data_IF_461733716137
#
_entry.id   IF_461733716137
#
_cell.length_a   1.000
_cell.length_b   1.000
_cell.length_c   1.000
_cell.angle_alpha   90.00
_cell.angle_beta   90.00
_cell.angle_gamma   90.00
#
_symmetry.space_group_name_H-M   'P 1'
#
loop_
_entity.id
_entity.type
_entity.pdbx_description
1 polymer ?
#
# COMPACT_ATOMS: atom_id res chain seq x y z
N UNK A 1 -27.45 51.65 3.99
CA UNK A 1 -26.98 50.13 4.90
C UNK A 1 -26.49 49.67 3.56
N UNK A 2 -25.96 49.89 2.56
CA UNK A 2 -25.53 48.95 1.14
C UNK A 2 -24.05 48.90 1.91
N UNK A 3 -22.90 49.51 2.06
CA UNK A 3 -21.42 49.40 2.83
C UNK A 3 -21.26 48.87 4.00
N UNK A 4 -21.98 48.39 4.43
CA UNK A 4 -21.80 47.86 5.75
C UNK A 4 -21.32 46.06 5.85
N UNK A 5 -22.57 45.00 4.84
CA UNK A 5 -22.12 44.22 4.27
C UNK A 5 -20.92 43.90 3.80
N UNK A 6 -20.48 44.42 3.05
CA UNK A 6 -18.84 43.77 2.84
C UNK A 6 -17.86 44.03 3.21
N UNK A 7 -17.83 44.87 4.05
CA UNK A 7 -16.19 44.52 5.77
C UNK A 7 -16.83 43.41 6.14
N UNK A 8 -17.73 42.91 6.57
CA UNK A 8 -18.07 41.48 7.23
C UNK A 8 -17.72 40.31 6.47
N UNK A 9 -17.99 39.75 5.25
CA UNK A 9 -17.27 38.95 3.89
C UNK A 9 -15.84 38.52 3.66
N UNK A 10 -15.14 39.74 3.80
CA UNK A 10 -14.01 39.51 3.47
C UNK A 10 -13.45 38.47 4.54
N UNK A 11 -13.33 38.43 5.98
CA UNK A 11 -12.40 38.03 7.12
C UNK A 11 -13.07 36.57 7.05
N UNK A 12 -14.13 36.07 6.31
CA UNK A 12 -14.52 34.60 5.64
C UNK A 12 -13.48 33.93 4.77
N UNK A 13 -13.62 34.68 3.93
CA UNK A 13 -12.82 34.37 2.38
C UNK A 13 -10.93 33.88 3.30
N UNK A 14 -10.61 34.91 3.92
CA UNK A 14 -8.86 34.53 4.82
C UNK A 14 -8.55 33.33 5.34
N UNK A 15 -9.86 32.58 5.77
CA UNK A 15 -10.05 31.03 6.59
C UNK A 15 -9.84 30.14 5.52
N UNK A 16 -10.11 30.42 3.77
CA UNK A 16 -10.58 29.33 3.14
C UNK A 16 -8.82 28.74 2.48
N UNK A 17 -7.51 29.08 2.90
CA UNK A 17 -6.61 29.10 2.28
C UNK A 17 -5.48 28.49 2.28
N UNK A 18 -5.11 28.50 4.14
CA UNK A 18 -4.21 28.00 4.60
C UNK A 18 -4.46 25.97 4.92
N UNK A 19 -4.59 25.60 3.99
CA UNK A 19 -4.76 23.93 4.23
C UNK A 19 -3.23 24.01 4.74
N UNK A 20 -3.19 22.87 5.83
CA UNK A 20 -2.33 22.43 6.65
C UNK A 20 -1.59 21.25 5.65
N UNK A 21 -0.57 20.92 5.80
CA UNK A 21 -0.04 19.67 5.17
C UNK A 21 -0.55 18.39 6.38
N UNK A 22 -1.19 17.80 5.76
CA UNK A 22 -1.47 16.73 6.85
C UNK A 22 -1.50 15.03 6.08
N UNK A 23 -1.02 14.14 6.67
CA UNK A 23 -0.80 12.71 6.14
C UNK A 23 -2.04 11.96 6.98
N UNK A 24 -2.85 11.18 6.03
CA UNK A 24 -3.44 10.36 6.43
C UNK A 24 -3.60 8.84 5.80
N UNK A 25 -3.65 8.17 6.18
CA UNK A 25 -3.55 6.42 6.75
C UNK A 25 -5.03 5.76 5.92
N UNK A 26 -4.83 5.26 4.84
CA UNK A 26 -6.37 4.68 4.46
C UNK A 26 -5.29 3.75 4.08
N UNK A 27 -6.12 2.61 4.79
CA UNK A 27 -6.32 1.08 4.16
C UNK A 27 -7.23 0.54 3.40
N UNK A 28 -7.02 0.15 2.05
CA UNK A 28 -7.73 -0.36 0.91
C UNK A 28 -7.64 -1.83 1.61
N UNK A 29 -8.71 -2.50 1.66
CA UNK A 29 -9.57 -3.63 2.08
C UNK A 29 -9.81 -4.64 0.95
N UNK A 30 -10.63 -3.69 -0.40
CA UNK A 30 -11.74 -3.94 -1.29
C UNK A 30 -11.15 -3.47 -2.99
N UNK A 31 -11.48 -4.27 -4.14
CA UNK A 31 -11.01 -3.26 -5.11
C UNK A 31 -12.27 -3.91 -6.25
N UNK A 32 -12.51 -2.95 -7.00
CA UNK A 32 -13.31 -3.07 -7.89
C UNK A 32 -12.44 -3.21 -9.03
N UNK A 33 -13.11 -4.05 -9.94
CA UNK A 33 -12.54 -4.13 -11.55
C UNK A 33 -13.26 -3.99 -12.48
N UNK A 34 -12.92 -3.46 -13.32
CA UNK A 34 -13.63 -3.61 -14.84
C UNK A 34 -12.67 -4.07 -15.82
N UNK A 35 -13.59 -5.12 -16.82
CA UNK A 35 -12.69 -6.55 -17.92
C UNK A 35 -13.66 -7.09 -18.14
N UNK A 36 -13.27 -7.66 -19.10
CA UNK A 36 -14.10 -8.67 -20.03
C UNK A 36 -13.70 -9.97 -19.66
N UNK A 37 -15.02 -10.98 -20.17
CA UNK A 37 -14.68 -12.42 -20.50
C UNK A 37 -15.50 -12.94 -21.99
N UNK A 38 -13.95 -13.22 -22.46
CA UNK A 38 -14.76 -13.67 -24.24
C UNK A 38 -15.01 -12.33 -24.90
N UNK A 39 -14.70 -11.05 -24.33
CA UNK A 39 -15.15 -9.76 -24.87
C UNK A 39 -16.72 -9.07 -24.39
N UNK A 40 -16.72 -9.93 -23.44
CA UNK A 40 -18.41 -9.40 -22.82
C UNK A 40 -17.64 -8.45 -21.37
N UNK A 41 -18.42 -7.77 -21.99
CA UNK A 41 -18.01 -6.79 -20.60
C UNK A 41 -18.42 -7.41 -18.95
N UNK A 42 -17.32 -7.21 -17.69
CA UNK A 42 -17.78 -7.89 -16.68
C UNK A 42 -17.16 -6.49 -15.34
N UNK A 43 -18.21 -6.65 -14.60
CA UNK A 43 -17.41 -5.73 -13.32
C UNK A 43 -17.21 -7.10 -12.20
N UNK A 44 -16.36 -7.09 -11.19
CA UNK A 44 -15.49 -7.72 -10.07
C UNK A 44 -15.42 -6.70 -9.06
N UNK A 45 -15.89 -7.30 -7.92
CA UNK A 45 -15.81 -6.76 -6.56
C UNK A 45 -15.00 -7.72 -5.57
N UNK A 46 -14.30 -7.69 -5.39
CA UNK A 46 -12.98 -8.41 -4.38
C UNK A 46 -12.74 -7.79 -3.13
N UNK A 47 -12.46 -8.77 -2.13
CA UNK A 47 -12.30 -8.38 -0.38
C UNK A 47 -11.37 -9.08 0.13
N UNK A 48 -10.11 -8.39 0.66
CA UNK A 48 -9.71 -8.73 1.04
C UNK A 48 -10.13 -9.28 2.63
N UNK A 49 -9.84 -11.24 3.00
CA UNK A 49 -10.73 -11.62 4.13
C UNK A 49 -9.28 -12.40 4.78
N UNK A 50 -8.20 -11.73 4.84
CA UNK A 50 -7.51 -12.56 5.57
C UNK A 50 -5.85 -12.93 4.92
N UNK A 51 -4.84 -12.76 5.70
CA UNK A 51 -3.66 -13.47 5.34
C UNK A 51 -3.41 -14.95 5.13
N UNK A 52 -2.84 -15.66 4.32
CA UNK A 52 -2.86 -16.89 4.26
C UNK A 52 -2.05 -17.61 5.60
N UNK A 53 -0.71 -17.03 5.66
CA UNK A 53 -0.09 -17.34 6.25
C UNK A 53 1.25 -16.46 6.57
N UNK A 54 2.28 -16.41 5.69
CA UNK A 54 3.22 -15.06 6.69
C UNK A 54 3.56 -13.74 5.22
N UNK A 55 3.12 -13.85 4.38
CA UNK A 55 3.17 -13.24 3.45
C UNK A 55 1.90 -12.11 3.06
N UNK A 56 2.51 -11.20 3.21
CA UNK A 56 1.19 -10.07 3.48
C UNK A 56 0.33 -9.85 1.99
N UNK A 57 0.95 -10.11 1.03
CA UNK A 57 0.61 -10.52 -0.67
C UNK A 57 0.41 -11.71 -0.63
N UNK A 58 0.15 -12.62 0.47
CA UNK A 58 -0.87 -13.99 0.18
C UNK A 58 -2.07 -13.92 0.94
N UNK A 59 -2.83 -13.53 0.05
CA UNK A 59 -4.08 -13.49 1.22
C UNK A 59 -5.23 -14.03 0.66
N UNK A 60 -6.16 -14.81 1.25
CA UNK A 60 -7.76 -15.01 1.10
C UNK A 60 -8.06 -13.62 0.24
N UNK A 61 -9.71 -13.99 -0.81
CA UNK A 61 -10.07 -12.92 -1.50
C UNK A 61 -11.41 -13.58 -1.80
N UNK A 62 -12.38 -12.89 -1.19
CA UNK A 62 -14.04 -12.51 -1.29
C UNK A 62 -14.40 -11.81 -2.41
N UNK A 63 -15.74 -12.08 -2.85
CA UNK A 63 -16.55 -11.04 -3.50
C UNK A 63 -17.40 -11.60 -4.44
N UNK A 64 -17.34 -10.66 -5.71
CA UNK A 64 -18.14 -11.23 -6.54
C UNK A 64 -18.02 -10.93 -8.16
N UNK A 65 -18.38 -11.01 -9.69
CA UNK A 65 -18.21 -10.81 -10.43
C UNK A 65 -19.91 -10.99 -11.13
N UNK A 66 -20.31 -9.78 -11.94
CA UNK A 66 -21.16 -10.10 -13.22
C UNK A 66 -20.83 -9.09 -14.08
N UNK A 67 -21.90 -10.02 -15.43
CA UNK A 67 -21.72 -9.67 -16.54
C UNK A 67 -22.45 -7.93 -16.45
N UNK A 68 -22.13 -7.06 -17.31
CA UNK A 68 -22.32 -5.99 -16.99
C UNK A 68 -23.92 -5.66 -17.64
N UNK A 69 -24.22 -6.56 -18.45
CA UNK A 69 -25.82 -6.64 -19.33
C UNK A 69 -26.69 -7.34 -18.41
N UNK A 70 -26.27 -8.30 -17.56
CA UNK A 70 -27.32 -8.86 -16.44
C UNK A 70 -27.17 -8.45 -14.81
N UNK A 71 -25.99 -7.86 -14.51
CA UNK A 71 -25.80 -7.38 -13.19
C UNK A 71 -26.21 -8.21 -12.24
N UNK A 72 -26.56 -9.29 -12.36
CA UNK A 72 -26.47 -10.30 -11.67
C UNK A 72 -25.01 -11.36 -11.03
N UNK A 73 -25.27 -11.04 -9.58
CA UNK A 73 -23.51 -11.03 -8.77
C UNK A 73 -23.70 -12.57 -8.66
N UNK A 74 -22.61 -13.35 -9.33
CA UNK A 74 -21.71 -14.44 -9.29
C UNK A 74 -20.55 -14.65 -7.84
N UNK A 75 -20.72 -15.47 -6.77
CA UNK A 75 -19.93 -15.22 -5.62
C UNK A 75 -18.68 -15.88 -6.37
N UNK A 76 -17.51 -15.46 -5.54
CA UNK A 76 -16.01 -15.45 -6.09
C UNK A 76 -15.25 -15.64 -4.69
N UNK A 77 -14.75 -16.52 -4.57
CA UNK A 77 -13.71 -17.06 -3.28
C UNK A 77 -12.32 -17.34 -4.18
N UNK A 78 -10.76 -17.30 -3.17
CA UNK A 78 -9.75 -17.39 -4.18
C UNK A 78 -8.53 -16.72 -3.25
N UNK A 79 -7.46 -16.68 -3.64
CA UNK A 79 -6.46 -16.17 -3.28
C UNK A 79 -5.85 -15.04 -4.34
N UNK A 80 -5.33 -14.09 -4.12
CA UNK A 80 -4.36 -13.16 -4.27
C UNK A 80 -2.83 -14.07 -4.06
N UNK A 81 -2.00 -14.09 -4.80
CA UNK A 81 -1.15 -14.32 -4.95
C UNK A 81 -0.14 -13.33 -5.80
N UNK A 82 0.81 -12.78 -4.82
CA UNK A 82 2.29 -11.80 -5.34
C UNK A 82 1.93 -11.34 -6.64
N UNK A 83 0.79 -10.78 -7.10
CA UNK A 83 0.04 -10.24 -7.93
C UNK A 83 -1.01 -10.83 -8.81
N UNK A 84 -0.86 -12.69 -9.00
CA UNK A 84 -1.54 -13.49 -9.63
C UNK A 84 -3.09 -13.25 -8.77
N UNK A 85 -4.77 -13.45 -9.39
CA UNK A 85 -5.48 -13.88 -8.78
C UNK A 85 -6.39 -15.04 -9.01
N UNK A 86 -6.45 -16.21 -8.07
CA UNK A 86 -6.83 -17.71 -8.55
C UNK A 86 -8.37 -17.54 -7.95
N UNK A 87 -9.69 -17.07 -8.64
CA UNK A 87 -10.40 -17.06 -8.38
C UNK A 87 -11.88 -18.52 -8.51
N UNK A 88 -12.68 -18.48 -7.85
CA UNK A 88 -13.77 -19.84 -8.32
C UNK A 88 -15.14 -19.76 -7.39
N UNK A 89 -15.73 -20.24 -8.35
CA UNK A 89 -17.68 -20.36 -8.14
C UNK A 89 -17.43 -21.89 -7.74
N UNK A 90 -18.30 -22.66 -6.50
CA UNK A 90 -18.62 -23.54 -6.60
C UNK A 90 -20.15 -23.96 -6.59
N UNK A 91 -20.83 -22.76 -7.75
CA UNK A 91 -22.28 -22.77 -7.51
C UNK A 91 -23.08 -23.19 -6.49
N UNK A 92 -24.06 -23.63 -6.34
CA UNK A 92 -24.95 -23.75 -5.13
C UNK A 92 -24.62 -24.45 -3.67
N UNK A 93 -22.56 -24.70 -3.76
CA UNK A 93 -22.04 -25.09 -2.97
C UNK A 93 -21.38 -24.46 -2.72
N UNK A 94 -21.07 -22.96 -2.96
CA UNK A 94 -20.22 -22.06 -2.83
C UNK A 94 -20.27 -21.69 -1.60
N UNK A 95 -20.65 -21.58 -0.46
CA UNK A 95 -20.13 -21.16 0.62
C UNK A 95 -19.70 -22.33 1.61
N UNK A 96 -20.24 -23.51 1.20
CA UNK A 96 -19.44 -24.48 2.45
C UNK A 96 -17.82 -24.62 1.41
N UNK A 97 -17.80 -25.34 0.12
CA UNK A 97 -16.87 -25.33 -0.38
C UNK A 97 -15.54 -24.47 -0.26
N UNK A 98 -15.73 -22.57 -0.57
CA UNK A 98 -15.36 -21.80 -0.22
C UNK A 98 -14.94 -22.00 1.85
N UNK A 99 -15.15 -21.96 2.59
CA UNK A 99 -14.63 -22.39 3.47
C UNK A 99 -13.81 -23.64 3.77
N UNK A 100 -14.39 -24.72 3.01
CA UNK A 100 -12.97 -25.76 2.79
C UNK A 100 -11.69 -25.48 2.06
N UNK A 101 -12.28 -24.63 1.53
CA UNK A 101 -10.82 -24.21 0.15
C UNK A 101 -9.73 -23.39 1.38
N UNK A 102 -10.66 -22.58 1.89
CA UNK A 102 -9.31 -21.63 3.20
C UNK A 102 -9.38 -23.06 3.95
N UNK A 103 -10.25 -23.56 4.86
CA UNK A 103 -9.34 -24.37 5.87
C UNK A 103 -8.02 -25.17 5.32
N UNK A 104 -8.12 -25.97 4.12
CA UNK A 104 -7.52 -26.54 3.90
C UNK A 104 -5.70 -25.61 3.35
N UNK A 105 -5.94 -24.49 2.59
CA UNK A 105 -4.98 -23.41 3.10
C UNK A 105 -4.29 -22.86 4.31
N UNK A 106 -3.05 -23.47 4.39
CA UNK A 106 -2.67 -23.31 5.61
C UNK A 106 -1.24 -22.87 5.83
N UNK A 107 -0.49 -22.89 4.79
CA UNK A 107 0.91 -22.37 4.28
C UNK A 107 1.10 -22.23 3.30
N UNK A 108 2.16 -21.78 2.77
CA UNK A 108 2.82 -20.90 1.39
C UNK A 108 3.12 -22.05 0.13
N UNK A 109 3.00 -23.44 0.76
CA UNK A 109 3.37 -24.62 0.25
C UNK A 109 1.92 -25.04 -0.45
N UNK A 110 0.96 -24.85 0.45
CA UNK A 110 -0.36 -24.86 -0.27
C UNK A 110 -0.93 -24.09 -1.03
N UNK A 111 -0.88 -22.56 -0.66
CA UNK A 111 -0.74 -21.97 -1.56
C UNK A 111 -0.58 -21.74 -3.26
N UNK A 112 0.62 -22.41 -3.42
CA UNK A 112 1.34 -23.10 -4.58
C UNK A 112 0.48 -23.75 -5.53
N UNK A 113 -0.13 -24.87 -4.51
CA UNK A 113 -1.12 -26.06 -4.78
C UNK A 113 -2.94 -25.39 -4.44
N UNK A 114 -3.08 -23.90 -4.86
CA UNK A 114 -4.42 -23.43 -4.44
C UNK A 114 -5.24 -24.20 -5.79
N UNK A 115 -4.78 -23.93 -6.91
CA UNK A 115 -5.58 -24.74 -8.11
C UNK A 115 -5.73 -26.20 -8.20
N UNK A 116 -5.01 -26.91 -7.21
CA UNK A 116 -4.93 -28.29 -7.62
C UNK A 116 -5.99 -28.36 -5.96
N UNK A 117 -6.25 -27.74 -4.79
CA UNK A 117 -6.93 -28.03 -4.02
C UNK A 117 -8.05 -27.79 -4.50
N UNK A 118 -8.40 -26.25 -5.05
CA UNK A 118 -9.53 -25.95 -5.32
C UNK A 118 -10.47 -26.77 -6.66
N UNK A 119 -9.20 -27.56 -7.45
CA UNK A 119 -10.03 -28.30 -8.57
C UNK A 119 -10.56 -29.60 -7.81
N UNK A 120 -9.98 -29.90 -6.55
CA UNK A 120 -11.04 -31.25 -6.17
C UNK A 120 -12.34 -31.02 -5.63
N UNK A 121 -12.28 -29.43 -5.28
CA UNK A 121 -13.86 -29.37 -4.79
C UNK A 121 -14.84 -28.70 -6.04
N UNK A 122 -14.32 -29.08 -7.06
CA UNK A 122 -14.79 -29.15 -8.38
C UNK A 122 -15.77 -28.04 -8.37
N UNK A 123 -14.98 -26.83 -8.71
CA UNK A 123 -15.94 -25.56 -9.39
C UNK A 123 -16.35 -25.60 -10.05
N UNK A 124 -17.66 -24.89 -10.18
CA UNK A 124 -18.40 -24.59 -11.43
C UNK A 124 -17.54 -23.71 -13.19
N UNK A 125 -17.04 -22.82 -12.20
CA UNK A 125 -16.08 -21.81 -12.90
C UNK A 125 -14.72 -21.19 -11.91
N UNK A 126 -13.49 -20.96 -12.93
CA UNK A 126 -12.29 -20.84 -12.54
C UNK A 126 -11.79 -19.58 -13.43
N UNK A 127 -11.61 -18.47 -12.67
CA UNK A 127 -11.12 -17.09 -13.06
C UNK A 127 -9.43 -17.20 -13.24
N UNK A 128 -9.06 -17.11 -13.68
CA UNK A 128 -6.86 -17.25 -13.56
C UNK A 128 -6.95 -15.81 -13.97
N UNK A 129 -6.28 -14.87 -12.99
CA UNK A 129 -5.52 -13.91 -14.14
C UNK A 129 -4.02 -13.76 -13.43
N UNK A 130 -3.56 -13.90 -14.20
CA UNK A 130 -2.01 -13.68 -14.11
C UNK A 130 -1.29 -12.39 -13.66
N UNK A 131 -0.11 -12.36 -13.05
CA UNK A 131 1.07 -11.40 -12.58
C UNK A 131 1.19 -10.48 -13.91
N UNK A 132 0.73 -9.14 -13.65
CA UNK A 132 0.40 -8.04 -14.50
C UNK A 132 2.29 -7.61 -14.17
N UNK A 133 3.06 -6.94 -15.11
CA UNK A 133 4.05 -6.36 -14.95
C UNK A 133 4.33 -5.12 -14.75
N UNK A 134 3.39 -4.50 -15.02
CA UNK A 134 2.55 -3.05 -14.20
C UNK A 134 2.25 -1.92 -15.44
N UNK A 135 2.28 -2.17 -16.38
CA UNK A 135 2.42 -1.78 -17.94
C UNK A 135 1.38 -1.47 -18.62
N UNK A 136 0.37 -3.16 -18.56
CA UNK A 136 -0.74 -3.13 -19.24
C UNK A 136 -1.54 -4.10 -17.99
N UNK A 137 -2.84 -3.73 -19.28
CA UNK A 137 -4.31 -5.13 -18.48
C UNK A 137 -4.01 -6.46 -18.03
N UNK A 138 -4.17 -6.51 -17.04
CA UNK A 138 -4.23 -7.69 -16.22
C UNK A 138 -4.77 -8.83 -17.16
N UNK A 139 -3.86 -9.79 -17.75
CA UNK A 139 -4.38 -10.92 -18.78
C UNK A 139 -4.80 -12.03 -17.67
N UNK A 140 -5.99 -12.95 -18.26
CA UNK A 140 -6.32 -14.05 -17.62
C UNK A 140 -7.28 -15.06 -18.40
N UNK A 141 -7.73 -16.52 -17.46
CA UNK A 141 -8.35 -17.22 -17.98
C UNK A 141 -9.20 -17.91 -17.56
N UNK A 142 -10.92 -17.73 -18.43
CA UNK A 142 -11.83 -17.75 -17.66
C UNK A 142 -12.14 -19.48 -18.18
N UNK A 143 -12.57 -20.62 -17.01
CA UNK A 143 -13.07 -21.98 -17.33
C UNK A 143 -14.47 -21.81 -16.94
N UNK A 144 -14.87 -22.91 -17.73
CA UNK A 144 -16.09 -22.91 -17.59
C UNK A 144 -16.76 -24.83 -18.04
N UNK A 145 -16.35 -25.57 -17.12
CA UNK A 145 -16.29 -26.94 -17.16
C UNK A 145 -15.14 -27.34 -18.17
N UNK A 146 -15.43 -27.81 -19.45
CA UNK A 146 -13.95 -27.92 -20.43
C UNK A 146 -13.60 -27.21 -21.27
N UNK A 147 -14.85 -25.68 -21.33
CA UNK A 147 -14.21 -24.68 -22.30
C UNK A 147 -13.24 -23.69 -21.59
N UNK A 148 -12.67 -23.66 -22.16
CA UNK A 148 -11.45 -21.65 -21.47
C UNK A 148 -11.97 -20.48 -22.95
N UNK A 149 -11.76 -19.55 -21.99
CA UNK A 149 -12.21 -18.43 -22.58
C UNK A 149 -10.90 -17.42 -22.26
N UNK A 150 -10.80 -16.66 -22.85
CA UNK A 150 -9.84 -15.37 -22.70
C UNK A 150 -10.78 -14.58 -21.52
N UNK A 151 -9.95 -13.84 -20.58
CA UNK A 151 -10.47 -13.11 -19.66
C UNK A 151 -9.30 -11.77 -19.29
N UNK A 152 -9.71 -10.77 -18.88
CA UNK A 152 -8.94 -9.87 -19.14
C UNK A 152 -9.59 -8.52 -18.09
N UNK A 153 -8.44 -7.85 -16.91
CA UNK A 153 -9.27 -6.70 -16.07
C UNK A 153 -8.34 -5.33 -17.17
N UNK A 154 -9.12 -4.48 -16.88
CA UNK A 154 -8.43 -3.28 -17.35
C UNK A 154 -7.72 -2.35 -16.18
N UNK A 155 -6.91 -2.68 -15.73
CA UNK A 155 -6.07 -2.57 -14.52
C UNK A 155 -4.45 -2.69 -14.79
N UNK A 156 -3.70 -1.77 -14.53
CA UNK A 156 -2.22 -2.33 -14.88
C UNK A 156 -1.76 -2.77 -13.01
N UNK A 157 -3.13 -3.02 -12.06
CA UNK A 157 -2.71 -2.60 -10.94
C UNK A 157 -3.52 -3.55 -10.09
N UNK A 158 -3.45 -5.33 -10.23
CA UNK A 158 -4.40 -6.18 -9.21
C UNK A 158 -4.59 -5.95 -7.80
N UNK A 159 -3.31 -5.65 -7.26
CA UNK A 159 -3.34 -5.25 -5.77
C UNK A 159 -4.88 -4.72 -5.27
N UNK A 160 -5.42 -5.61 -4.01
CA UNK A 160 -6.35 -5.86 -3.68
C UNK A 160 -6.40 -4.83 -2.14
N UNK A 161 -5.52 -5.14 -1.76
CA UNK A 161 -4.89 -4.82 0.05
C UNK A 161 -4.03 -4.05 -0.14
N UNK A 162 -3.69 -2.79 0.10
CA UNK A 162 -2.93 -1.42 0.18
C UNK A 162 -2.58 -0.76 1.78
N UNK A 163 -1.87 -0.25 2.15
CA UNK A 163 -2.05 0.21 2.75
C UNK A 163 -1.40 1.98 2.43
N UNK A 164 -2.25 2.66 2.16
CA UNK A 164 -2.07 4.24 1.83
C UNK A 164 -1.62 5.17 2.51
N UNK A 165 -0.66 6.06 2.44
CA UNK A 165 -0.91 7.01 3.21
C UNK A 165 -0.99 8.16 2.00
N UNK A 166 -2.00 9.48 2.19
CA UNK A 166 -2.38 10.18 1.52
C UNK A 166 -1.48 11.89 2.51
N UNK A 167 -0.79 12.36 1.48
CA UNK A 167 -0.39 13.77 1.80
C UNK A 167 -1.14 14.52 1.17
N UNK A 168 -1.70 15.18 2.37
CA UNK A 168 -2.76 16.47 1.87
C UNK A 168 -2.05 17.63 2.24
N UNK A 169 -1.43 18.68 1.02
CA UNK A 169 -0.84 19.53 0.62
C UNK A 169 -1.82 20.61 0.20
N UNK A 170 -1.17 21.90 0.29
CA UNK A 170 -1.30 23.47 0.11
C UNK A 170 -2.22 23.66 -1.24
N UNK A 171 -3.10 23.88 -1.76
CA UNK A 171 -3.65 24.03 -3.13
C UNK A 171 -4.64 22.69 -3.40
N UNK A 172 -5.41 22.24 -2.63
CA UNK A 172 -6.02 20.55 -2.73
C UNK A 172 -5.13 19.54 -3.22
N UNK A 173 -3.72 20.27 -2.85
CA UNK A 173 -2.93 18.59 -3.72
C UNK A 173 -3.03 17.54 -2.97
N UNK A 174 -3.22 16.08 -3.48
CA UNK A 174 -2.94 14.91 -3.11
C UNK A 174 -2.25 14.33 -3.45
N UNK A 175 -1.13 13.66 -2.56
CA UNK A 175 -0.29 12.75 -3.53
C UNK A 175 -0.12 11.52 -2.42
N UNK A 176 -0.31 9.96 -2.71
CA UNK A 176 0.07 8.87 -2.28
C UNK A 176 1.12 8.86 -1.91
N UNK A 177 1.71 8.14 -0.80
CA UNK A 177 2.92 7.95 -0.63
C UNK A 177 3.69 6.79 -1.27
N UNK A 178 2.43 5.57 -1.06
CA UNK A 178 2.48 4.24 -2.34
C UNK A 178 2.91 4.39 -3.64
N UNK A 179 2.92 5.69 -4.28
CA UNK A 179 2.84 5.71 -5.94
C UNK A 179 4.74 5.83 -5.95
N UNK A 180 5.86 6.86 -4.87
CA UNK A 180 6.95 6.93 -4.86
C UNK A 180 7.91 6.82 -3.75
N UNK A 181 7.24 5.79 -2.67
CA UNK A 181 8.18 5.73 -1.21
C UNK A 181 8.10 3.86 -1.20
N UNK A 182 8.39 3.71 0.09
CA UNK A 182 8.33 2.08 0.34
C UNK A 182 6.69 1.48 0.39
N UNK A 183 6.69 0.71 -0.69
CA UNK A 183 4.75 0.36 0.18
C UNK A 183 4.70 0.21 1.37
N UNK A 184 5.63 -0.48 2.45
CA UNK A 184 5.58 -0.68 3.79
C UNK A 184 4.80 0.34 4.73
N UNK A 185 4.99 1.12 3.95
CA UNK A 185 3.95 2.24 4.65
C UNK A 185 4.50 2.82 6.21
N UNK A 186 3.89 2.75 7.24
CA UNK A 186 4.35 2.92 8.39
C UNK A 186 4.66 4.56 8.64
N UNK A 187 4.14 5.21 8.20
CA UNK A 187 4.86 6.75 7.99
C UNK A 187 3.99 7.75 9.10
N UNK A 188 4.57 8.46 9.61
CA UNK A 188 4.05 9.42 10.67
C UNK A 188 4.70 11.32 10.67
N UNK A 189 3.77 11.80 10.17
CA UNK A 189 4.36 12.95 9.81
C UNK A 189 4.96 14.18 11.24
N UNK A 190 6.13 14.11 11.17
CA UNK A 190 6.97 14.79 12.16
C UNK A 190 6.56 16.61 12.57
N UNK A 191 7.16 16.84 10.94
CA UNK A 191 7.13 18.58 10.62
C UNK A 191 6.76 18.59 9.34
N UNK A 192 7.04 20.05 8.97
CA UNK A 192 7.02 20.63 7.52
C UNK A 192 7.78 22.07 7.44
N UNK A 193 8.64 22.63 6.84
CA UNK A 193 9.85 23.81 6.61
C UNK A 193 9.55 24.26 4.92
N UNK A 194 9.46 25.50 4.95
CA UNK A 194 9.51 26.57 3.79
C UNK A 194 10.55 27.30 4.18
N UNK A 195 10.99 26.97 2.96
CA UNK A 195 12.66 28.05 2.69
C UNK A 195 12.17 28.59 1.11
N UNK A 196 13.30 29.19 0.90
CA UNK A 196 13.52 30.39 -0.36
C UNK A 196 13.37 29.28 -1.60
N UNK A 197 14.02 27.52 -1.35
CA UNK A 197 14.51 27.09 -2.52
C UNK A 197 13.20 25.75 -2.55
N UNK A 198 12.44 25.60 -1.49
CA UNK A 198 11.11 24.77 -1.67
C UNK A 198 10.62 24.39 0.01
N UNK A 199 9.49 23.19 -0.24
CA UNK A 199 9.25 23.25 0.70
C UNK A 199 9.47 21.39 1.35
N UNK A 200 9.40 21.58 2.75
CA UNK A 200 9.90 20.16 3.18
C UNK A 200 9.11 19.18 4.10
N UNK A 201 8.72 17.90 3.70
CA UNK A 201 8.16 17.53 4.77
C UNK A 201 8.88 16.61 5.49
N UNK A 202 8.74 16.25 6.96
CA UNK A 202 9.77 15.30 8.08
C UNK A 202 9.01 14.01 8.16
N UNK A 203 9.09 12.97 7.86
CA UNK A 203 8.31 12.23 8.37
C UNK A 203 9.66 11.08 9.19
N UNK A 204 8.53 10.39 10.23
CA UNK A 204 8.87 9.56 11.16
C UNK A 204 8.70 7.95 10.18
N UNK A 205 9.00 7.11 10.38
CA UNK A 205 8.55 5.59 10.02
C UNK A 205 8.72 4.29 10.73
N UNK A 206 8.25 3.97 10.85
CA UNK A 206 8.54 2.04 11.69
C UNK A 206 7.53 1.75 10.80
N UNK A 207 8.12 0.31 10.04
CA UNK A 207 7.64 -0.45 9.34
C UNK A 207 8.37 -2.08 9.34
N UNK A 208 7.58 -2.72 8.88
CA UNK A 208 8.10 -4.43 8.39
C UNK A 208 9.58 -4.03 7.38
N UNK A 209 10.49 -5.10 7.22
CA UNK A 209 11.46 -5.10 7.02
C UNK A 209 11.23 -4.95 5.25
N UNK A 210 10.29 -6.52 5.49
CA UNK A 210 9.51 -6.89 4.04
C UNK A 210 8.63 -7.92 4.54
N UNK A 211 7.82 -8.37 2.96
CA UNK A 211 6.10 -8.64 3.51
C UNK A 211 6.07 -10.01 3.48
N UNK A 212 7.49 -10.70 4.21
CA UNK A 212 7.47 -12.45 3.94
C UNK A 212 7.63 -12.28 5.54
N UNK A 213 6.61 -12.61 6.61
CA UNK A 213 7.10 -12.23 8.03
C UNK A 213 7.78 -13.84 8.50
N UNK A 214 7.78 -14.70 7.64
CA UNK A 214 8.49 -16.13 7.89
C UNK A 214 9.92 -15.66 7.68
N UNK A 215 10.38 -14.65 6.59
CA UNK A 215 11.59 -14.66 6.00
C UNK A 215 12.84 -14.13 6.71
N UNK A 216 14.07 -13.77 6.37
CA UNK A 216 14.86 -13.31 7.06
C UNK A 216 14.96 -12.12 7.52
N UNK A 217 14.60 -11.39 8.76
CA UNK A 217 13.91 -10.31 9.23
C UNK A 217 12.48 -9.92 8.91
N UNK A 218 11.95 -10.89 8.49
CA UNK A 218 9.97 -10.74 9.00
C UNK A 218 9.68 -10.38 9.85
N UNK A 219 10.04 -11.28 10.99
CA UNK A 219 9.94 -11.36 12.19
C UNK A 219 10.46 -9.91 13.70
N UNK A 220 11.30 -9.03 12.44
CA UNK A 220 12.21 -8.78 13.36
C UNK A 220 11.57 -7.48 13.76
N UNK A 221 11.89 -5.99 14.52
CA UNK A 221 11.55 -4.96 14.91
C UNK A 221 11.37 -3.94 13.64
N UNK A 222 11.55 -5.10 12.31
CA UNK A 222 11.52 -3.88 11.53
C UNK A 222 12.61 -2.80 10.79
N UNK A 223 11.80 -1.57 10.14
CA UNK A 223 13.09 -0.92 9.80
C UNK A 223 12.45 0.89 10.18
N UNK A 224 13.11 1.36 10.63
CA UNK A 224 13.13 2.50 11.71
C UNK A 224 13.94 3.60 11.00
N UNK A 225 13.46 4.87 10.37
CA UNK A 225 13.87 5.99 10.38
C UNK A 225 13.00 7.23 10.30
N UNK A 226 13.75 7.87 9.48
CA UNK A 226 13.05 9.17 8.66
C UNK A 226 13.25 9.57 7.41
N UNK A 227 12.32 10.23 6.83
CA UNK A 227 12.15 10.35 5.44
C UNK A 227 12.09 11.93 5.30
N UNK A 228 12.61 12.47 4.26
CA UNK A 228 12.85 13.95 4.18
C UNK A 228 12.40 13.81 2.36
N UNK A 229 10.99 14.41 2.59
CA UNK A 229 10.47 14.83 1.07
C UNK A 229 10.76 15.98 0.40
N UNK A 230 11.04 16.23 -0.30
CA UNK A 230 11.30 17.53 -1.40
C UNK A 230 10.40 18.22 -2.08
N UNK A 231 10.44 19.54 -1.99
CA UNK A 231 8.77 20.09 -2.82
C UNK A 231 9.26 21.45 -3.54
N UNK A 232 8.81 21.54 -4.28
CA UNK A 232 9.03 23.13 -4.83
C UNK A 232 8.29 23.76 -4.34
N UNK A 233 8.52 25.08 -4.30
CA UNK A 233 7.56 26.48 -3.58
C UNK A 233 5.80 25.91 -3.65
N UNK A 234 5.47 25.87 -4.69
CA UNK A 234 4.43 25.50 -5.45
C UNK A 234 3.74 23.85 -5.03
N UNK A 235 4.59 23.33 -3.88
CA UNK A 235 4.21 21.82 -3.66
C UNK A 235 4.21 20.99 -4.60
N UNK A 236 4.72 21.04 -5.72
CA UNK A 236 5.01 19.98 -6.73
C UNK A 236 6.35 19.43 -6.05
N UNK A 237 5.96 18.05 -6.03
CA UNK A 237 7.36 16.41 -5.70
C UNK A 237 8.38 16.95 -6.09
N UNK A 238 9.41 16.64 -5.21
CA UNK A 238 10.81 16.53 -6.46
C UNK A 238 11.36 14.94 -6.11
N UNK A 239 11.74 14.42 -4.80
CA UNK A 239 11.98 13.45 -4.35
C UNK A 239 12.17 13.54 -3.19
N UNK A 240 12.69 12.41 -2.47
CA UNK A 240 12.26 11.86 -1.24
C UNK A 240 14.32 11.82 -1.08
N UNK A 241 14.62 11.64 0.26
CA UNK A 241 15.72 11.14 1.15
C UNK A 241 15.54 10.16 2.12
N UNK A 242 15.71 8.85 2.39
CA UNK A 242 15.67 8.38 3.76
C UNK A 242 17.02 7.85 4.47
N UNK A 243 16.55 7.85 5.62
CA UNK A 243 17.77 7.51 7.34
C UNK A 243 17.52 6.59 7.76
N UNK A 244 17.93 5.40 7.91
CA UNK A 244 17.79 4.55 8.85
C UNK A 244 18.28 4.61 10.02
N UNK A 245 17.29 4.43 10.92
CA UNK A 245 18.12 4.08 12.68
C UNK A 245 17.99 2.97 12.91
N UNK A 246 16.88 2.16 12.67
CA UNK A 246 17.05 0.68 12.86
C UNK A 246 16.97 -0.39 11.38
N UNK A 247 17.23 -1.10 11.05
CA UNK A 247 17.63 -1.82 10.41
C UNK A 247 17.89 -3.63 10.58
N UNK A 248 17.03 -4.32 10.15
CA UNK A 248 17.53 -5.44 10.19
C UNK A 248 17.96 -6.12 8.66
N UNK A 249 17.97 -5.35 7.94
CA UNK A 249 18.10 -5.63 6.09
C UNK A 249 19.80 -4.94 6.21
N UNK A 250 20.11 -3.89 6.86
CA UNK A 250 21.35 -3.15 6.60
C UNK A 250 22.43 -3.93 8.06
N UNK A 251 21.62 -4.32 9.07
CA UNK A 251 22.26 -4.81 10.14
C UNK A 251 22.37 -3.45 10.97
N UNK A 252 21.98 -2.47 11.27
CA UNK A 252 21.70 -1.37 12.17
C UNK A 252 21.05 -1.71 13.34
N UNK A 253 21.59 -1.61 14.13
CA UNK A 253 21.00 -2.29 15.75
C UNK A 253 21.80 -1.26 16.72
N UNK A 254 20.98 -1.33 17.77
CA UNK A 254 21.59 -0.74 19.15
C UNK A 254 22.08 0.68 18.78
N UNK A 255 20.93 1.71 17.93
CA UNK A 255 21.15 2.93 17.83
C UNK A 255 21.31 3.79 19.42
N UNK A 256 21.97 4.59 19.26
CA UNK A 256 22.24 5.73 20.78
C UNK A 256 21.33 6.62 20.53
N UNK A 257 20.32 6.79 20.83
CA UNK A 257 20.04 8.70 21.19
C UNK A 257 20.81 9.47 22.21
N UNK A 258 21.29 10.32 21.89
CA UNK A 258 21.85 11.21 22.47
C UNK A 258 21.20 12.38 22.97
N UNK A 259 21.30 12.80 23.83
CA UNK A 259 19.98 13.89 24.34
C UNK A 259 20.85 14.86 24.33
N UNK A 260 20.11 15.93 23.63
CA UNK A 260 20.39 17.20 22.73
C UNK A 260 19.60 18.08 23.73
N UNK A 261 20.95 19.69 24.19
CA UNK A 261 19.37 20.91 25.04
C UNK A 261 19.04 21.39 24.22
N UNK A 262 18.56 21.73 22.94
CA UNK A 262 17.14 22.01 22.15
C UNK A 262 16.47 20.43 21.29
N UNK A 263 15.32 20.69 22.74
CA UNK A 263 14.38 19.81 21.79
C UNK A 263 13.65 18.85 20.40
N UNK A 264 14.08 20.40 19.87
CA UNK A 264 13.69 20.26 18.28
C UNK A 264 14.88 19.30 16.85
N UNK A 265 15.85 18.94 18.38
CA UNK A 265 17.10 18.43 17.76
C UNK A 265 17.27 17.22 18.16
N UNK A 266 17.43 16.10 17.36
CA UNK A 266 17.35 14.44 17.84
C UNK A 266 18.92 14.27 17.08
N UNK A 267 20.01 13.65 18.00
CA UNK A 267 20.83 13.01 17.72
C UNK A 267 21.01 11.67 17.86
N UNK A 268 21.23 10.77 16.55
CA UNK A 268 21.20 9.41 16.69
C UNK A 268 23.00 8.88 16.39
N UNK A 269 23.58 8.51 17.56
CA UNK A 269 25.29 7.38 16.62
C UNK A 269 24.54 6.21 16.37
N UNK A 270 24.89 5.93 15.05
CA UNK A 270 24.42 4.23 14.24
C UNK A 270 26.12 3.93 14.20
N UNK A 271 26.00 2.74 14.95
CA UNK A 271 27.06 1.61 14.47
C UNK A 271 27.35 1.27 13.35
N UNK A 272 28.41 1.01 13.37
CA UNK A 272 29.23 0.72 11.56
C UNK A 272 28.25 -0.28 11.49
N UNK A 273 27.15 -0.57 10.22
CA UNK A 273 26.70 -1.73 9.22
C UNK A 273 27.09 -2.67 8.61
N UNK A 274 26.25 -3.33 7.72
CA UNK A 274 26.78 -4.42 6.96
C UNK A 274 27.48 -3.55 5.59
N UNK A 275 26.86 -2.65 5.55
CA UNK A 275 27.23 -1.69 4.24
C UNK A 275 27.58 -0.37 4.54
N UNK A 276 27.21 0.24 5.58
CA UNK A 276 28.02 1.22 5.89
C UNK A 276 28.74 1.74 7.12
N UNK A 277 30.01 2.47 7.25
CA UNK A 277 30.83 2.88 8.21
C UNK A 277 30.03 3.24 9.40
N UNK A 278 30.43 3.33 10.71
CA UNK A 278 29.74 4.28 12.18
C UNK A 278 29.69 5.72 11.37
N UNK A 279 28.13 5.88 11.92
CA UNK A 279 27.98 7.43 11.40
C UNK A 279 26.81 8.24 12.39
N UNK A 280 26.81 9.98 12.93
CA UNK A 280 25.75 10.34 13.28
C UNK A 280 24.54 10.80 12.34
N UNK A 281 23.10 10.92 13.19
CA UNK A 281 21.87 11.17 12.25
C UNK A 281 21.65 12.47 12.86
N UNK A 282 21.58 13.40 13.00
CA UNK A 282 20.75 14.90 13.33
C UNK A 282 19.91 15.20 12.65
N UNK A 283 18.65 15.06 13.43
CA UNK A 283 17.15 14.98 12.65
C UNK A 283 16.61 16.89 13.45
N UNK A 284 16.79 17.50 12.54
CA UNK A 284 16.20 18.66 13.02
C UNK A 284 14.71 19.21 12.79
N UNK A 285 13.58 18.78 14.10
CA UNK A 285 12.54 18.46 13.74
C UNK A 285 11.15 19.83 13.21
N UNK A 286 12.51 21.19 13.74
CA UNK A 286 12.06 22.12 12.89
C UNK A 286 12.13 22.98 11.93
N UNK A 287 13.05 22.15 11.19
CA UNK A 287 13.42 22.71 9.92
C UNK A 287 13.24 21.47 8.95
N UNK A 288 12.65 20.56 9.46
CA UNK A 288 11.81 19.28 8.58
C UNK A 288 13.85 18.95 7.63
N UNK A 289 14.49 18.55 8.31
CA UNK A 289 16.09 18.28 7.74
C UNK A 289 16.52 17.10 8.47
N UNK A 290 17.10 16.46 7.84
CA UNK A 290 18.24 14.75 8.33
C UNK A 290 19.41 15.71 7.90
N UNK A 291 20.39 15.33 8.40
CA UNK A 291 21.88 15.34 8.17
C UNK A 291 22.71 14.33 8.57
N UNK A 292 23.45 13.29 7.82
CA UNK A 292 24.77 12.44 8.67
C UNK A 292 25.98 12.87 8.62
N UNK A 293 26.43 12.97 9.13
CA UNK A 293 27.99 13.32 9.36
C UNK A 293 28.75 12.06 10.14
N UNK A 294 30.18 11.69 9.57
CA UNK A 294 31.14 10.85 9.62
C UNK A 294 31.11 10.94 11.55
#
# INVERSE_FOLDING_TARGET
MKKLLITLLIPLFAFCFCQKVELKAVTDSSQIFKGEISGVPVTMQLNYTGIVDCNQYQHFVDGWYYYDKYQKKIPLTGIYDLGALYLYNFGNRHKRDAKELREAITSPRKVEKTDSIAHALKPKEVLLFERSDGKQDVAGTFYMEKQSQPAKLYTSNPIIYRYNNYLLLPGNKKLNTFDFMNRLGGNTLLSTATYSTGNRILLYFENLSNFNFCGMCGASDGEKGYRVLYFTKNWNYKNYEEFLTDSCLEGISETQKKKTKNANILNFNIKKSYTTPAYTLTVDIKNASVSKSK
#
